data_IF_841741383072
#
_entry.id   IF_841741383072
#
_cell.length_a   1.000
_cell.length_b   1.000
_cell.length_c   1.000
_cell.angle_alpha   90.00
_cell.angle_beta   90.00
_cell.angle_gamma   90.00
#
_symmetry.space_group_name_H-M   'P 1'
#
loop_
_entity.id
_entity.type
_entity.pdbx_description
1 polymer ?
#
# COMPACT_ATOMS: atom_id res chain seq x y z
N UNK A 1 11.41 6.67 18.84
CA UNK A 1 10.62 5.97 17.96
C UNK A 1 10.98 4.76 16.18
N UNK A 2 10.33 4.14 16.15
CA UNK A 2 10.70 3.11 15.03
C UNK A 2 10.17 3.24 13.97
N UNK A 3 10.26 3.86 12.65
CA UNK A 3 10.28 4.84 11.73
C UNK A 3 9.49 3.18 10.75
N UNK A 4 10.94 2.95 10.45
CA UNK A 4 10.52 1.24 9.81
C UNK A 4 9.14 0.42 10.48
N UNK A 5 8.86 0.16 11.44
CA UNK A 5 7.33 -0.48 11.92
C UNK A 5 6.41 0.30 11.28
N UNK A 6 6.56 1.77 11.64
CA UNK A 6 5.55 2.18 11.13
C UNK A 6 5.32 2.49 9.12
N UNK A 7 6.58 2.32 8.77
CA UNK A 7 6.21 1.73 7.20
C UNK A 7 5.70 0.54 7.09
N UNK A 8 5.98 -0.45 7.61
CA UNK A 8 5.17 -2.17 7.88
C UNK A 8 3.92 -1.75 8.15
N UNK A 9 3.41 -0.64 9.28
CA UNK A 9 1.57 -0.58 9.57
C UNK A 9 1.12 -0.34 8.43
N UNK A 10 1.75 1.31 7.55
CA UNK A 10 1.33 2.10 6.49
C UNK A 10 1.04 0.69 5.51
N UNK A 11 1.90 -0.40 4.96
CA UNK A 11 2.07 -1.61 3.89
C UNK A 11 0.58 -2.18 4.55
N UNK A 12 0.87 -2.47 5.39
CA UNK A 12 -0.67 -3.97 5.67
C UNK A 12 -1.78 -2.75 5.54
N UNK A 13 -2.21 -1.83 6.07
CA UNK A 13 -3.05 -0.69 6.17
C UNK A 13 -3.55 -0.52 4.66
N UNK A 14 -2.53 -0.42 3.40
CA UNK A 14 -2.23 -0.48 2.34
C UNK A 14 -2.80 -1.52 1.79
N UNK A 15 -2.34 -2.78 2.19
CA UNK A 15 -2.87 -4.11 1.46
C UNK A 15 -4.41 -4.89 2.12
N UNK A 16 -5.20 -3.67 3.34
CA UNK A 16 -6.42 -4.02 3.64
C UNK A 16 -7.38 -2.59 2.47
N UNK A 17 -6.73 -2.20 2.44
CA UNK A 17 -7.45 -1.27 1.61
C UNK A 17 -7.75 -1.66 0.34
N UNK A 18 -6.95 -2.11 -0.60
CA UNK A 18 -7.14 -2.72 -1.72
C UNK A 18 -8.21 -3.93 -1.55
N UNK A 19 -8.03 -4.56 -0.46
CA UNK A 19 -9.24 -5.80 0.15
C UNK A 19 -10.69 -5.44 -0.18
N UNK A 20 -10.52 -4.18 0.47
CA UNK A 20 -11.85 -3.09 0.73
C UNK A 20 -12.43 -2.69 -0.93
N UNK A 21 -11.17 -2.39 -1.27
CA UNK A 21 -11.33 -1.47 -2.72
C UNK A 21 -11.89 -2.96 -3.56
N UNK A 22 -11.46 -3.73 -3.57
CA UNK A 22 -12.22 -5.14 -4.74
C UNK A 22 -13.56 -5.35 -4.18
N UNK A 23 -13.70 -5.48 -2.50
CA UNK A 23 -14.86 -5.94 -2.09
C UNK A 23 -16.38 -4.57 -2.85
N UNK A 24 -15.69 -3.63 -2.87
CA UNK A 24 -16.75 -2.38 -3.15
C UNK A 24 -17.00 -2.41 -4.61
N UNK A 25 -15.80 -2.80 -5.42
CA UNK A 25 -16.15 -3.20 -6.83
C UNK A 25 -16.98 -4.52 -7.15
N UNK A 26 -17.08 -5.08 -6.57
CA UNK A 26 -17.56 -6.64 -6.78
C UNK A 26 -19.00 -6.43 -6.47
N UNK A 27 -19.63 -5.64 -5.32
CA UNK A 27 -20.98 -5.28 -4.47
C UNK A 27 -21.53 -4.34 -5.90
N UNK A 28 -20.66 -3.69 -6.42
CA UNK A 28 -21.11 -2.54 -7.70
C UNK A 28 -21.61 -1.19 -6.66
N UNK A 29 -21.01 -0.85 -5.64
CA UNK A 29 -20.72 0.15 -5.05
C UNK A 29 -19.24 1.28 -5.88
N UNK A 30 -18.49 0.66 -6.29
CA UNK A 30 -17.54 1.41 -7.24
C UNK A 30 -17.79 0.95 -8.54
N UNK A 31 -17.58 1.95 -9.71
CA UNK A 31 -17.81 1.58 -10.73
C UNK A 31 -16.35 1.17 -11.43
N UNK A 32 -16.40 0.59 -12.49
CA UNK A 32 -15.08 0.24 -13.19
C UNK A 32 -14.04 1.51 -13.30
N UNK A 33 -14.48 2.27 -13.75
CA UNK A 33 -13.22 3.75 -14.02
C UNK A 33 -13.09 4.23 -12.69
N UNK A 34 -13.78 4.53 -11.62
CA UNK A 34 -13.45 4.73 -10.01
C UNK A 34 -12.54 4.30 -9.67
N UNK A 35 -12.99 2.72 -9.53
CA UNK A 35 -11.89 0.95 -9.17
C UNK A 35 -10.73 1.59 -9.84
N UNK A 36 -10.50 1.71 -11.13
CA UNK A 36 -8.96 1.66 -11.40
C UNK A 36 -8.82 2.94 -11.29
N UNK A 37 -9.08 4.05 -11.23
CA UNK A 37 -8.43 5.09 -11.00
C UNK A 37 -7.75 5.37 -8.88
N UNK A 38 -8.64 4.54 -8.16
CA UNK A 38 -8.46 4.38 -6.74
C UNK A 38 -7.53 3.31 -6.70
N UNK A 39 -7.64 2.31 -7.53
CA UNK A 39 -6.63 0.90 -7.46
C UNK A 39 -5.46 1.55 -7.78
N UNK A 40 -5.03 2.36 -8.90
CA UNK A 40 -4.01 2.79 -9.38
C UNK A 40 -3.19 3.48 -8.66
N UNK A 41 -3.92 4.08 -7.77
CA UNK A 41 -3.06 5.33 -6.75
C UNK A 41 -2.23 4.43 -6.05
N UNK A 42 -3.57 3.32 -4.94
CA UNK A 42 -3.01 2.36 -4.07
C UNK A 42 -1.70 1.61 -4.50
N UNK A 43 -1.80 1.15 -5.63
CA UNK A 43 -0.45 0.10 -6.10
C UNK A 43 0.61 1.20 -6.24
N UNK A 44 0.67 2.50 -6.40
CA UNK A 44 1.56 3.20 -6.13
C UNK A 44 2.03 3.12 -5.05
N UNK A 45 1.53 3.76 -4.63
CA UNK A 45 1.13 3.76 -2.96
C UNK A 45 2.16 2.91 -2.36
N UNK A 46 2.08 1.50 -2.33
CA UNK A 46 2.41 0.25 -2.09
C UNK A 46 3.77 0.42 -2.60
N UNK A 47 3.99 0.48 -3.55
CA UNK A 47 5.39 0.36 -4.34
C UNK A 47 6.15 1.44 -3.35
N UNK A 48 6.06 2.89 -3.57
CA UNK A 48 6.48 3.37 -2.84
C UNK A 48 6.87 3.64 -1.56
N UNK A 49 6.21 2.54 -0.56
CA UNK A 49 6.13 2.43 0.62
C UNK A 49 7.22 0.96 0.44
N UNK A 50 7.32 0.01 -0.34
CA UNK A 50 7.66 -0.92 -0.27
C UNK A 50 9.11 -0.68 -0.65
N UNK A 51 9.59 0.35 -1.68
CA UNK A 51 11.27 0.73 -2.17
C UNK A 51 11.83 2.04 -1.00
N UNK A 52 10.75 2.16 -0.24
CA UNK A 52 11.33 2.92 1.25
C UNK A 52 11.64 2.09 2.16
N UNK A 53 11.11 1.27 2.26
CA UNK A 53 11.40 0.11 3.50
C UNK A 53 12.25 -0.90 3.16
N UNK A 54 12.54 -1.09 2.34
CA UNK A 54 13.33 -2.13 1.39
C UNK A 54 15.41 -1.67 1.63
N UNK A 55 15.10 0.20 1.13
CA UNK A 55 16.49 0.63 1.27
C UNK A 55 16.42 1.04 3.10
N UNK A 56 15.54 1.27 3.73
CA UNK A 56 16.02 1.40 5.65
C UNK A 56 16.59 -0.02 5.96
N UNK A 57 16.25 -1.26 5.48
CA UNK A 57 16.55 -2.31 5.70
C UNK A 57 18.07 -2.18 5.38
N UNK A 58 18.36 -2.04 4.29
CA UNK A 58 19.58 -2.70 3.39
C UNK A 58 20.84 -1.23 4.20
N UNK A 59 20.30 -0.26 4.21
CA UNK A 59 21.10 0.46 5.24
C UNK A 59 21.24 0.08 6.06
N UNK A 60 20.31 -0.38 7.14
CA UNK A 60 20.57 -0.81 8.74
C UNK A 60 21.45 -1.74 8.46
N UNK A 61 21.49 -2.85 7.26
CA UNK A 61 22.92 -3.84 7.26
C UNK A 61 24.42 -3.62 7.23
N UNK A 62 24.34 -2.14 6.96
CA UNK A 62 25.72 -1.88 6.67
C UNK A 62 26.15 -1.40 7.57
N UNK A 63 25.60 -1.26 8.86
CA UNK A 63 26.72 -0.88 9.69
C UNK A 63 27.25 -2.31 10.29
#
# INVERSE_FOLDING_TARGET
MDFLNKLNIALKEADETEYWLDLLHETKYLDDKMYDSINNDCVELVKMLTAITKKLKEDSKRK
#
